data_IF_976562837186
#
_entry.id   IF_976562837186
#
_cell.length_a   1.000
_cell.length_b   1.000
_cell.length_c   1.000
_cell.angle_alpha   90.00
_cell.angle_beta   90.00
_cell.angle_gamma   90.00
#
_symmetry.space_group_name_H-M   'P 1'
#
loop_
_entity.id
_entity.type
_entity.pdbx_description
1 polymer ?
#
# COMPACT_ATOMS: atom_id res chain seq x y z
N UNK A 1 11.98 -16.83 36.84
CA UNK A 1 11.96 -16.80 35.30
C UNK A 1 11.52 -15.67 34.47
N UNK A 2 11.94 -15.56 33.51
CA UNK A 2 11.45 -14.38 32.36
C UNK A 2 10.10 -14.09 32.45
N UNK A 3 9.23 -12.99 32.77
CA UNK A 3 7.71 -13.08 32.33
C UNK A 3 7.51 -13.10 30.85
N UNK A 4 8.26 -13.29 29.74
CA UNK A 4 8.12 -13.46 28.58
C UNK A 4 8.78 -14.78 27.98
N UNK A 5 7.68 -15.67 26.96
CA UNK A 5 7.99 -16.85 27.05
C UNK A 5 8.96 -17.21 25.89
N UNK A 6 9.55 -17.83 26.45
CA UNK A 6 11.01 -18.50 25.57
C UNK A 6 11.05 -19.03 24.11
N UNK A 7 11.86 -18.07 23.12
CA UNK A 7 11.34 -18.27 21.85
C UNK A 7 11.89 -19.59 21.53
N UNK A 8 12.69 -20.31 22.24
CA UNK A 8 13.00 -22.10 21.85
C UNK A 8 12.21 -22.94 22.16
N UNK A 9 11.25 -22.75 23.31
CA UNK A 9 9.68 -23.82 23.54
C UNK A 9 8.78 -23.08 22.53
N UNK A 10 8.46 -21.65 22.71
CA UNK A 10 7.57 -20.68 21.90
C UNK A 10 7.98 -20.24 21.09
N UNK A 11 8.11 -20.13 20.08
CA UNK A 11 8.77 -19.37 18.26
C UNK A 11 8.06 -18.47 18.39
N UNK A 12 6.93 -18.46 18.70
CA UNK A 12 6.05 -17.08 18.36
C UNK A 12 5.41 -16.34 19.59
N UNK A 13 5.62 -17.01 20.71
CA UNK A 13 4.87 -16.63 21.96
C UNK A 13 5.21 -14.87 21.80
N UNK A 14 6.38 -14.58 22.22
CA UNK A 14 6.87 -12.97 21.73
C UNK A 14 5.89 -12.34 20.94
N UNK A 15 5.25 -12.32 19.57
CA UNK A 15 4.81 -11.92 18.83
C UNK A 15 2.84 -12.17 19.35
N UNK A 16 2.85 -12.83 20.62
CA UNK A 16 1.28 -12.09 21.03
C UNK A 16 0.71 -10.96 21.19
N UNK A 17 -0.22 -10.44 20.98
CA UNK A 17 -1.05 -9.43 21.25
C UNK A 17 -0.87 -8.79 22.39
N UNK A 18 -0.47 -9.03 23.34
CA UNK A 18 -0.72 -9.19 24.95
C UNK A 18 0.68 -8.42 25.46
N UNK A 19 1.55 -8.62 24.34
CA UNK A 19 2.75 -7.76 24.58
C UNK A 19 2.63 -6.64 23.67
N UNK A 20 2.12 -6.27 22.98
CA UNK A 20 1.95 -5.09 21.85
C UNK A 20 2.44 -3.64 22.70
N UNK A 21 1.45 -3.56 23.90
CA UNK A 21 2.28 -2.60 25.00
C UNK A 21 3.00 -2.45 25.97
N UNK A 22 4.08 -3.55 25.98
CA UNK A 22 4.30 -3.63 27.08
C UNK A 22 6.02 -3.26 26.34
N UNK A 23 7.03 -2.72 27.85
CA UNK A 23 8.51 -1.81 27.70
C UNK A 23 8.97 -2.75 26.86
N UNK A 24 8.84 -3.82 26.39
CA UNK A 24 9.92 -4.94 25.90
C UNK A 24 9.36 -4.88 24.10
N UNK A 25 8.09 -4.48 24.53
CA UNK A 25 7.74 -4.34 22.58
C UNK A 25 8.45 -2.69 22.48
N UNK A 26 8.47 -1.66 23.17
CA UNK A 26 8.80 -0.50 23.07
C UNK A 26 10.01 -0.58 22.51
N UNK A 27 10.66 -0.63 23.48
CA UNK A 27 12.24 -0.72 23.00
C UNK A 27 12.82 -1.88 21.80
N UNK A 28 11.83 -2.69 21.19
CA UNK A 28 12.18 -3.36 20.29
C UNK A 28 11.56 -2.39 19.07
N UNK A 29 10.60 -1.77 18.96
CA UNK A 29 10.03 -0.63 18.13
C UNK A 29 11.30 0.45 17.74
N UNK A 30 12.18 0.41 19.28
CA UNK A 30 13.02 1.81 19.06
C UNK A 30 14.52 1.07 18.53
N UNK A 31 14.32 0.25 18.75
CA UNK A 31 15.67 -0.51 17.84
C UNK A 31 15.39 -0.57 16.21
N UNK A 32 14.03 -0.98 15.65
CA UNK A 32 13.96 -1.18 14.73
C UNK A 32 13.58 -0.25 13.94
N UNK A 33 13.46 1.10 14.60
CA UNK A 33 12.78 2.59 13.99
C UNK A 33 14.50 2.78 13.81
N UNK A 34 15.66 2.40 13.99
CA UNK A 34 16.81 2.96 13.75
C UNK A 34 17.88 1.65 13.16
N UNK A 35 16.94 0.37 12.95
CA UNK A 35 18.02 -0.69 12.24
C UNK A 35 18.31 -0.49 10.99
N UNK A 36 18.00 0.59 9.64
CA UNK A 36 18.90 0.93 9.05
C UNK A 36 20.15 1.77 9.12
N UNK A 37 19.29 2.88 9.78
CA UNK A 37 20.33 3.76 9.93
C UNK A 37 21.93 3.54 10.84
N UNK A 38 21.52 2.80 11.99
CA UNK A 38 22.86 2.47 12.48
C UNK A 38 23.60 0.99 11.40
N UNK A 39 22.96 0.52 10.87
CA UNK A 39 23.44 -0.93 10.30
C UNK A 39 24.48 0.01 8.70
N UNK A 40 23.58 1.39 8.12
CA UNK A 40 24.40 1.99 7.24
C UNK A 40 25.90 2.66 8.08
N UNK A 41 25.87 2.91 9.18
CA UNK A 41 26.64 3.81 9.95
C UNK A 41 27.91 3.01 10.78
N UNK A 42 27.09 1.54 11.16
CA UNK A 42 27.94 0.94 12.24
C UNK A 42 28.43 -0.56 11.55
N UNK A 43 27.54 -0.74 10.83
CA UNK A 43 27.96 -2.21 9.57
C UNK A 43 28.45 -1.87 7.95
N UNK A 44 28.43 -0.62 7.24
CA UNK A 44 28.56 -0.20 6.01
C UNK A 44 27.82 -0.80 5.56
N UNK A 45 26.19 -1.35 5.58
CA UNK A 45 25.00 -1.72 4.53
C UNK A 45 24.70 -0.23 4.45
N UNK A 46 24.36 0.14 2.29
CA UNK A 46 24.67 0.60 1.99
C UNK A 46 22.80 0.06 1.00
N UNK A 47 22.64 -0.82 1.12
CA UNK A 47 21.50 -0.68 0.34
C UNK A 47 20.86 -2.19 1.33
N UNK A 48 19.54 -1.23 1.37
CA UNK A 48 18.51 -1.93 2.56
C UNK A 48 17.48 -2.30 1.13
N UNK A 49 17.07 -3.60 1.46
CA UNK A 49 15.83 -4.48 0.72
C UNK A 49 14.42 -5.08 1.59
N UNK A 50 13.68 -4.91 1.62
CA UNK A 50 12.55 -5.67 2.01
C UNK A 50 12.26 -6.53 0.30
N UNK A 51 12.52 -7.92 0.70
CA UNK A 51 12.14 -8.39 -0.06
C UNK A 51 10.59 -8.49 -0.83
N UNK A 52 9.85 -8.88 -0.21
CA UNK A 52 8.29 -8.80 -0.24
C UNK A 52 7.14 -7.83 0.43
N UNK A 53 7.41 -6.84 0.47
CA UNK A 53 6.91 -5.62 1.10
C UNK A 53 5.21 -5.04 -0.02
N UNK A 54 5.61 -5.48 -0.72
CA UNK A 54 4.38 -5.25 -1.63
C UNK A 54 3.48 -6.40 -2.03
N UNK A 55 3.78 -7.57 -2.13
CA UNK A 55 3.08 -8.91 -1.31
C UNK A 55 2.17 -8.76 -0.18
N UNK A 56 3.18 -8.22 0.84
CA UNK A 56 2.43 -8.63 2.19
C UNK A 56 0.96 -7.24 2.01
N UNK A 57 1.85 -6.23 1.92
CA UNK A 57 0.46 -4.80 2.03
C UNK A 57 -0.75 -4.82 0.96
N UNK A 58 -0.20 -5.41 -0.23
CA UNK A 58 -1.61 -5.97 -0.98
C UNK A 58 -2.35 -7.20 -0.58
N UNK A 59 -1.49 -7.95 -0.32
CA UNK A 59 -2.47 -9.30 0.01
C UNK A 59 -3.42 -8.75 1.54
N UNK A 60 -2.50 -8.28 2.96
CA UNK A 60 -3.45 -7.42 3.48
C UNK A 60 -4.50 -6.75 3.53
N UNK A 61 -4.19 -5.56 2.32
CA UNK A 61 -5.14 -4.72 1.94
C UNK A 61 -6.51 -5.18 1.41
N UNK A 62 -6.11 -6.05 0.52
CA UNK A 62 -7.22 -6.96 -0.11
C UNK A 62 -8.32 -7.81 0.62
N UNK A 63 -7.47 -8.46 1.57
CA UNK A 63 -8.24 -9.08 2.75
C UNK A 63 -9.16 -7.86 3.68
N UNK A 64 -8.29 -7.03 4.18
CA UNK A 64 -9.50 -6.37 4.94
C UNK A 64 -9.76 -5.05 3.72
N UNK A 65 -10.46 -4.85 2.76
CA UNK A 65 -10.77 -4.19 2.12
C UNK A 65 -12.03 -5.46 1.54
N UNK A 66 -12.21 -6.47 1.83
CA UNK A 66 -13.15 -7.62 1.01
C UNK A 66 -14.02 -7.77 2.31
N UNK A 67 -13.12 -7.74 3.50
CA UNK A 67 -13.80 -8.47 4.58
C UNK A 67 -15.17 -7.24 5.39
N UNK A 68 -14.63 -5.92 4.64
CA UNK A 68 -15.40 -4.28 4.92
C UNK A 68 -16.56 -4.59 3.44
N UNK A 69 -16.43 -4.69 2.57
CA UNK A 69 -17.07 -4.64 1.47
C UNK A 69 -17.85 -5.25 1.04
N UNK A 70 -17.84 -6.64 1.30
CA UNK A 70 -18.55 -7.53 1.95
C UNK A 70 -19.36 -8.12 2.76
N UNK A 71 -19.00 -7.29 4.30
CA UNK A 71 -19.66 -6.96 5.19
C UNK A 71 -20.33 -5.56 5.35
N UNK A 72 -20.87 -5.45 6.64
CA UNK A 72 -22.05 -4.34 6.84
C UNK A 72 -21.43 -2.63 6.42
N UNK A 73 -20.48 -2.72 5.79
CA UNK A 73 -20.02 -1.44 5.56
C UNK A 73 -20.31 -1.44 3.68
N UNK A 74 -20.56 -2.14 2.82
CA UNK A 74 -20.40 -1.96 1.52
C UNK A 74 -19.43 -1.32 0.66
N UNK A 75 -19.70 -0.42 -0.09
CA UNK A 75 -19.61 0.38 -0.99
C UNK A 75 -18.25 1.51 -0.09
N UNK A 76 -19.27 1.90 1.71
CA UNK A 76 -18.08 2.89 2.02
C UNK A 76 -17.26 2.35 2.45
N UNK A 77 -16.87 0.85 2.48
CA UNK A 77 -15.35 0.18 3.08
C UNK A 77 -14.02 0.77 1.53
N UNK A 78 -14.82 0.69 0.77
CA UNK A 78 -13.96 0.94 -0.80
C UNK A 78 -13.53 2.99 -0.46
N UNK A 79 -14.94 3.79 -0.54
CA UNK A 79 -14.50 4.88 -0.61
C UNK A 79 -13.93 5.87 0.37
N UNK A 80 -14.71 5.23 1.69
CA UNK A 80 -13.73 5.76 3.06
C UNK A 80 -11.98 5.40 3.01
N UNK A 81 -11.64 4.08 2.84
CA UNK A 81 -10.50 3.63 3.49
C UNK A 81 -9.43 4.11 2.12
N UNK A 82 -10.02 3.80 0.30
CA UNK A 82 -8.92 3.98 -0.18
C UNK A 82 -9.39 5.30 -1.29
N UNK A 83 -10.29 5.69 -1.75
CA UNK A 83 -10.85 6.77 -3.03
C UNK A 83 -10.31 8.12 -2.08
N UNK A 84 -11.32 7.96 -0.81
CA UNK A 84 -11.15 9.69 -0.33
C UNK A 84 -9.50 9.92 0.26
N UNK A 85 -8.91 8.73 0.61
CA UNK A 85 -6.83 8.87 0.71
C UNK A 85 -6.51 9.03 -0.57
N UNK A 86 -6.56 8.56 -1.47
CA UNK A 86 -5.93 8.51 -2.60
C UNK A 86 -6.34 10.03 -2.96
N UNK A 87 -7.70 10.20 -3.02
CA UNK A 87 -8.04 12.02 -3.77
C UNK A 87 -7.11 13.15 -2.72
N UNK A 88 -7.22 12.52 -1.38
CA UNK A 88 -6.53 13.73 -0.27
C UNK A 88 -4.37 13.50 -0.52
N UNK A 89 -4.09 13.30 -1.08
CA UNK A 89 -3.05 12.40 -1.52
C UNK A 89 -2.65 12.64 -2.51
N UNK A 90 -3.18 12.80 -3.51
CA UNK A 90 -3.21 13.21 -5.10
C UNK A 90 -2.43 12.38 -5.76
N UNK A 91 -2.82 10.87 -5.83
CA UNK A 91 -2.50 9.82 -5.93
C UNK A 91 -2.75 9.73 -7.22
N UNK A 92 -1.91 9.58 -8.84
CA UNK A 92 -2.30 9.47 -9.96
C UNK A 92 -3.10 8.47 -10.21
N UNK A 93 -2.88 7.34 -9.24
CA UNK A 93 -4.22 6.26 -9.16
C UNK A 93 -5.64 6.62 -9.60
N UNK A 94 -6.02 8.06 -9.00
CA UNK A 94 -7.37 8.79 -9.41
C UNK A 94 -7.83 8.19 -10.30
N UNK A 95 -6.73 9.08 -11.59
CA UNK A 95 -7.30 9.02 -12.85
C UNK A 95 -6.40 7.58 -13.58
N UNK A 96 -6.87 6.38 -12.99
CA UNK A 96 -5.99 5.32 -12.89
C UNK A 96 -6.48 4.95 -15.03
N UNK A 97 -7.14 5.29 -15.74
CA UNK A 97 -6.78 5.70 -17.66
C UNK A 97 -5.67 5.78 -17.92
N UNK A 98 -5.55 7.58 -17.14
CA UNK A 98 -4.40 7.97 -17.96
C UNK A 98 -3.52 7.89 -17.24
N UNK A 99 -3.10 7.10 -16.05
CA UNK A 99 -2.30 6.06 -15.16
C UNK A 99 -1.83 4.92 -16.04
N UNK A 100 -2.79 4.46 -16.37
CA UNK A 100 -2.54 3.09 -17.88
C UNK A 100 -2.22 3.84 -18.89
N UNK A 101 -2.06 5.12 -19.34
CA UNK A 101 -1.60 5.28 -20.54
C UNK A 101 -3.26 5.74 -21.57
N UNK A 102 -4.12 6.06 -21.41
CA UNK A 102 -4.77 6.26 -22.26
C UNK A 102 -4.77 7.69 -23.21
N UNK A 103 -4.07 8.36 -22.32
CA UNK A 103 -3.81 9.61 -22.96
C UNK A 103 -3.02 9.91 -24.01
N UNK A 104 -1.70 8.99 -23.62
CA UNK A 104 -0.91 8.49 -24.52
C UNK A 104 -0.96 7.67 -25.64
N UNK A 105 -2.15 6.80 -25.57
CA UNK A 105 -2.35 5.86 -26.75
C UNK A 105 -3.30 7.05 -27.51
N UNK A 106 -4.61 7.88 -27.41
CA UNK A 106 -5.22 8.56 -27.75
C UNK A 106 -4.36 10.37 -29.04
N UNK A 107 -3.53 10.34 -28.27
CA UNK A 107 -2.68 11.24 -28.92
C UNK A 107 -1.97 10.86 -30.41
N UNK A 108 -1.57 9.42 -29.88
CA UNK A 108 -1.09 8.08 -31.02
C UNK A 108 -2.24 7.97 -31.83
N UNK A 109 -3.26 8.03 -31.62
CA UNK A 109 -4.52 7.62 -32.97
C UNK A 109 -4.75 8.86 -33.90
N UNK A 110 -5.00 10.06 -32.93
CA UNK A 110 -4.83 11.97 -33.33
C UNK A 110 -3.31 11.69 -34.41
N UNK A 111 -2.45 11.68 -34.07
CA UNK A 111 -1.21 11.61 -34.90
C UNK A 111 -1.21 11.07 -36.30
N UNK A 112 -2.04 9.70 -36.41
CA UNK A 112 -1.87 8.55 -36.95
C UNK A 112 -3.60 8.67 -38.15
N UNK A 113 -4.31 8.82 -37.36
CA UNK A 113 -5.74 8.98 -38.22
C UNK A 113 -6.44 10.39 -38.11
N UNK A 114 -5.83 11.51 -37.47
CA UNK A 114 -6.60 12.59 -37.54
C UNK A 114 -8.41 12.64 -36.88
N UNK A 115 -8.76 13.26 -37.87
CA UNK A 115 -10.66 13.13 -37.27
C UNK A 115 -10.97 11.58 -37.15
N UNK A 116 -10.33 10.89 -38.03
CA UNK A 116 -10.78 9.40 -38.34
C UNK A 116 -10.69 8.58 -36.57
N UNK A 117 -9.81 8.85 -35.67
CA UNK A 117 -9.41 8.61 -34.57
C UNK A 117 -10.20 8.04 -33.42
N UNK A 118 -10.19 6.76 -33.76
CA UNK A 118 -11.41 6.44 -32.38
C UNK A 118 -10.34 6.15 -30.75
N UNK A 119 -11.06 7.53 -29.63
CA UNK A 119 -10.05 7.98 -28.79
C UNK A 119 -11.02 7.16 -28.07
N UNK A 120 -10.41 6.47 -26.72
CA UNK A 120 -10.66 6.25 -25.64
C UNK A 120 -11.05 7.09 -24.98
N UNK A 121 -10.48 8.42 -24.71
CA UNK A 121 -10.97 9.66 -24.01
C UNK A 121 -12.55 10.19 -24.74
N UNK A 122 -13.28 11.37 -24.22
CA UNK A 122 -14.44 11.57 -24.67
C UNK A 122 -15.36 12.87 -23.41
N UNK A 123 -16.44 12.96 -23.62
CA UNK A 123 -17.64 13.35 -22.91
C UNK A 123 -17.73 12.56 -21.52
N UNK A 124 -17.82 11.41 -21.86
CA UNK A 124 -18.35 10.20 -20.79
C UNK A 124 -16.95 9.65 -20.16
N UNK A 125 -15.94 10.34 -20.54
CA UNK A 125 -14.87 9.85 -19.98
C UNK A 125 -15.20 10.39 -18.15
N UNK A 126 -14.83 8.99 -17.35
CA UNK A 126 -14.47 9.10 -16.08
C UNK A 126 -13.03 9.52 -15.17
N UNK A 127 -12.91 9.76 -16.03
CA UNK A 127 -11.48 11.13 -15.93
C UNK A 127 -12.03 12.32 -15.78
N UNK A 128 -12.99 12.86 -16.20
CA UNK A 128 -14.04 14.26 -15.98
C UNK A 128 -14.78 14.62 -14.18
N UNK A 129 -14.69 13.35 -14.17
CA UNK A 129 -15.28 13.29 -12.36
C UNK A 129 -14.25 13.18 -11.50
N UNK A 130 -12.42 13.35 -11.70
CA UNK A 130 -11.22 13.76 -11.26
C UNK A 130 -10.34 14.84 -11.10
#
# INVERSE_FOLDING_TARGET
MSEYPDPKTEPKGLMEQKFDKTELSKEADELIQRFQKDAANQAGIFHHLITLPTYHDTALGTHVLAEGYFGEKGMLAYVKKIQRKEIRRDLASVKHQDLAGSTIGDEHKEYFSGDNALLAGGKDNTMNQF
#
